data_IF_710441021658
#
_entry.id   IF_710441021658
#
_cell.length_a   1.000
_cell.length_b   1.000
_cell.length_c   1.000
_cell.angle_alpha   90.00
_cell.angle_beta   90.00
_cell.angle_gamma   90.00
#
_symmetry.space_group_name_H-M   'P 1'
#
loop_
_entity.id
_entity.type
_entity.pdbx_description
1 polymer ?
#
# COMPACT_ATOMS: atom_id res chain seq x y z
N UNK A 1 -16.68 10.03 4.99
CA UNK A 1 -16.08 8.30 4.23
C UNK A 1 -17.35 7.60 5.50
N UNK A 2 -17.72 6.29 4.79
CA UNK A 2 -17.77 4.77 5.31
C UNK A 2 -17.39 4.87 6.82
N UNK A 3 -18.28 4.24 7.97
CA UNK A 3 -17.38 4.34 9.36
C UNK A 3 -16.37 3.09 9.16
N UNK A 4 -16.12 2.32 8.15
CA UNK A 4 -15.37 1.81 8.11
C UNK A 4 -14.14 2.38 6.92
N UNK A 5 -12.99 2.45 6.72
CA UNK A 5 -12.19 2.84 5.31
C UNK A 5 -11.66 1.56 5.56
N UNK A 6 -11.76 1.00 3.74
CA UNK A 6 -11.35 -0.29 3.11
C UNK A 6 -10.08 0.18 2.30
N UNK A 7 -9.07 -0.04 2.58
CA UNK A 7 -7.69 0.24 2.07
C UNK A 7 -6.78 -0.70 1.30
N UNK A 8 -7.08 -1.49 -0.11
CA UNK A 8 -6.33 -2.64 -0.61
C UNK A 8 -5.11 -2.21 -0.63
N UNK A 9 -4.27 -3.26 -0.74
CA UNK A 9 -2.70 -3.34 -1.03
C UNK A 9 -2.03 -3.92 -1.93
N UNK A 10 -1.35 -3.78 -2.82
CA UNK A 10 -0.57 -4.75 -3.34
C UNK A 10 1.13 -4.67 -3.80
N UNK A 11 2.12 -5.61 -3.38
CA UNK A 11 3.31 -4.94 -3.97
C UNK A 11 4.17 -5.94 -4.56
N UNK A 12 4.41 -5.61 -6.03
CA UNK A 12 4.90 -6.53 -7.08
C UNK A 12 6.53 -6.16 -7.06
N UNK A 13 7.34 -7.01 -7.70
CA UNK A 13 8.44 -7.06 -8.27
C UNK A 13 8.55 -7.73 -9.69
N UNK A 14 9.63 -6.76 -10.71
CA UNK A 14 9.70 -7.24 -11.99
C UNK A 14 11.51 -7.85 -11.75
N UNK A 15 11.35 -8.30 -12.29
CA UNK A 15 12.77 -9.78 -11.66
C UNK A 15 13.22 -9.88 -11.17
N UNK A 16 12.67 -10.82 -9.89
CA UNK A 16 12.78 -10.69 -8.49
C UNK A 16 13.98 -11.58 -8.25
N UNK A 17 15.27 -11.27 -7.09
CA UNK A 17 16.40 -11.95 -7.60
C UNK A 17 17.20 -11.53 -7.81
N UNK A 18 17.06 -10.26 -9.22
CA UNK A 18 18.08 -10.03 -10.02
C UNK A 18 18.62 -8.61 -9.43
N UNK A 19 19.64 -8.07 -9.87
CA UNK A 19 20.62 -7.00 -9.72
C UNK A 19 19.86 -5.61 -10.13
N UNK A 20 18.97 -6.01 -10.88
CA UNK A 20 17.72 -4.64 -11.94
C UNK A 20 16.73 -5.02 -11.38
N UNK A 21 16.04 -6.01 -10.10
CA UNK A 21 14.64 -6.08 -9.78
C UNK A 21 14.38 -4.70 -9.38
N UNK A 22 12.76 -4.39 -9.38
CA UNK A 22 12.23 -3.10 -9.48
C UNK A 22 11.03 -3.32 -9.06
N UNK A 23 10.44 -2.86 -7.37
CA UNK A 23 9.96 -3.40 -6.76
C UNK A 23 9.00 -2.07 -6.56
N UNK A 24 7.53 -2.26 -6.81
CA UNK A 24 6.35 -1.03 -6.78
C UNK A 24 5.44 -1.51 -5.89
N UNK A 25 5.12 -0.78 -4.97
CA UNK A 25 3.99 -0.85 -4.52
C UNK A 25 2.77 -0.03 -4.60
N UNK A 26 1.67 -0.53 -4.36
CA UNK A 26 0.09 0.19 -4.60
C UNK A 26 -0.72 0.22 -3.41
N UNK A 27 -1.46 1.25 -2.91
CA UNK A 27 -2.30 1.56 -2.36
C UNK A 27 -3.94 1.69 -2.42
N UNK A 28 -5.16 1.54 -2.97
CA UNK A 28 -5.85 2.01 -3.05
C UNK A 28 -7.43 2.04 -1.85
N UNK A 29 -7.96 3.38 -2.02
CA UNK A 29 -8.98 3.50 -0.71
C UNK A 29 -10.25 3.32 -1.76
N UNK A 30 -11.48 2.39 -1.46
CA UNK A 30 -12.33 1.85 -1.84
C UNK A 30 -13.17 3.34 -1.26
N UNK A 31 -14.21 4.02 -2.20
CA UNK A 31 -15.44 4.97 -1.51
C UNK A 31 -16.69 4.38 -1.10
N UNK A 32 -17.19 4.56 -0.73
CA UNK A 32 -18.81 4.06 -0.80
C UNK A 32 -19.55 4.24 -2.08
N UNK A 33 -19.50 5.05 -3.02
CA UNK A 33 -19.75 4.89 -4.27
C UNK A 33 -19.34 3.68 -5.29
N UNK A 34 -18.22 3.04 -4.52
CA UNK A 34 -17.31 1.93 -5.27
C UNK A 34 -16.47 2.57 -6.15
N UNK A 35 -15.91 3.59 -6.55
CA UNK A 35 -14.87 4.25 -7.13
C UNK A 35 -13.78 3.93 -6.34
N UNK A 36 -12.72 4.16 -6.75
CA UNK A 36 -11.39 3.69 -6.57
C UNK A 36 -10.38 4.62 -6.09
N UNK A 37 -9.60 5.84 -5.35
CA UNK A 37 -8.65 6.56 -5.32
C UNK A 37 -7.23 5.32 -4.90
N UNK A 38 -6.00 6.24 -5.78
CA UNK A 38 -4.69 4.91 -5.81
C UNK A 38 -3.62 5.74 -6.06
N UNK A 39 -2.59 5.15 -4.97
CA UNK A 39 -1.62 5.58 -5.17
C UNK A 39 -0.51 4.56 -5.13
N UNK A 40 0.57 4.91 -5.86
CA UNK A 40 1.58 4.55 -6.19
C UNK A 40 3.04 4.57 -5.51
N UNK A 41 3.80 3.95 -5.20
CA UNK A 41 5.39 3.87 -4.60
C UNK A 41 6.54 3.06 -5.38
N UNK A 42 7.14 3.69 -6.13
CA UNK A 42 8.43 3.05 -6.46
C UNK A 42 9.54 2.29 -5.02
N UNK A 43 9.73 1.30 -4.99
CA UNK A 43 10.49 0.39 -4.40
C UNK A 43 11.86 0.98 -4.64
N UNK A 44 12.68 1.99 -3.75
CA UNK A 44 14.15 1.70 -4.00
C UNK A 44 14.51 0.62 -3.89
N UNK A 45 15.68 0.48 -4.88
CA UNK A 45 17.04 -0.84 -5.12
C UNK A 45 17.72 -0.31 -3.64
N UNK A 46 17.45 -1.43 -3.10
CA UNK A 46 18.24 -1.24 -1.83
C UNK A 46 20.19 -1.47 -1.86
N UNK A 47 20.86 -0.49 -1.99
CA UNK A 47 22.44 -0.60 -2.70
C UNK A 47 23.23 -1.89 -1.97
N UNK A 48 22.76 -2.78 -1.35
CA UNK A 48 24.02 -3.86 -0.63
C UNK A 48 22.55 -5.04 0.16
N UNK A 49 21.32 -4.69 0.00
CA UNK A 49 20.42 -6.05 0.63
C UNK A 49 20.33 -7.32 -0.27
N UNK A 50 20.80 -8.52 0.52
CA UNK A 50 20.39 -9.63 0.04
C UNK A 50 18.72 -9.98 -0.01
N UNK A 51 18.19 -8.76 0.31
CA UNK A 51 16.18 -9.06 0.53
C UNK A 51 15.41 -8.95 -0.46
N UNK A 52 14.49 -9.78 -0.67
CA UNK A 52 13.87 -10.08 -2.40
C UNK A 52 12.86 -8.38 -2.42
N UNK A 53 13.08 -7.36 -3.31
CA UNK A 53 12.09 -6.48 -3.61
C UNK A 53 11.06 -6.70 -3.37
N UNK A 54 10.04 -7.68 -4.08
CA UNK A 54 8.95 -8.30 -3.44
C UNK A 54 8.63 -8.40 -2.29
N UNK A 55 8.92 -8.60 -1.13
CA UNK A 55 8.83 -8.82 0.03
C UNK A 55 8.93 -7.16 0.55
N UNK A 56 9.58 -6.69 0.56
CA UNK A 56 10.02 -5.36 0.23
C UNK A 56 8.95 -4.37 -0.26
N UNK A 57 8.03 -4.24 -1.54
CA UNK A 57 7.19 -4.07 -2.35
C UNK A 57 6.00 -4.15 -1.52
N UNK A 58 5.39 -5.33 -0.87
CA UNK A 58 4.07 -5.87 -0.27
C UNK A 58 4.43 -4.93 1.28
N UNK A 59 5.41 -5.18 2.13
CA UNK A 59 5.66 -4.13 3.54
C UNK A 59 5.71 -2.48 2.97
N UNK A 60 5.75 -1.76 2.00
CA UNK A 60 5.60 -0.59 1.71
C UNK A 60 4.25 -0.35 1.19
N UNK A 61 3.16 -1.23 0.59
CA UNK A 61 2.27 -1.27 0.03
C UNK A 61 1.18 -0.71 1.71
N UNK A 62 2.00 -1.78 2.79
CA UNK A 62 1.02 -1.80 4.19
C UNK A 62 1.57 -0.37 4.68
N UNK A 63 2.74 0.42 4.25
CA UNK A 63 2.90 0.97 5.03
C UNK A 63 2.58 2.41 4.25
N UNK A 64 2.02 2.64 3.19
CA UNK A 64 0.96 3.45 2.64
C UNK A 64 -0.40 3.31 2.48
N UNK A 65 -0.85 2.16 3.39
CA UNK A 65 -1.95 2.23 3.69
C UNK A 65 -2.10 2.84 4.99
N UNK A 66 -1.21 2.50 5.74
CA UNK A 66 -1.26 3.31 7.32
C UNK A 66 -0.72 4.86 7.15
N UNK A 67 0.02 4.78 6.38
CA UNK A 67 0.14 6.63 5.98
C UNK A 67 -1.57 7.21 5.73
N UNK A 68 -2.14 6.39 4.67
CA UNK A 68 -3.13 7.35 4.19
C UNK A 68 -3.99 7.20 5.53
N UNK A 69 -4.35 5.97 6.19
CA UNK A 69 -5.49 6.06 7.38
C UNK A 69 -5.31 6.78 7.79
N UNK A 70 -4.00 7.14 8.21
CA UNK A 70 -3.58 8.59 9.05
C UNK A 70 -4.07 9.79 8.70
N UNK A 71 -3.69 10.29 7.35
CA UNK A 71 -4.18 11.53 6.56
C UNK A 71 -5.47 11.54 6.66
N UNK A 72 -6.11 10.91 6.32
CA UNK A 72 -8.12 10.30 6.12
C UNK A 72 -8.55 9.96 7.24
N UNK A 73 -8.06 9.85 8.51
CA UNK A 73 -9.03 9.59 9.44
C UNK A 73 -9.15 10.46 10.18
N UNK A 74 -9.09 11.93 9.75
CA UNK A 74 -10.24 13.04 10.34
C UNK A 74 -11.56 13.17 9.53
N UNK A 75 -11.14 12.61 7.98
CA UNK A 75 -12.41 13.01 7.40
C UNK A 75 -13.53 11.57 7.58
N UNK A 76 -13.22 10.57 8.58
CA UNK A 76 -14.40 9.23 8.85
C UNK A 76 -15.22 9.84 9.85
N UNK A 77 -16.50 10.04 9.52
CA UNK A 77 -17.97 10.05 10.56
C UNK A 77 -17.79 8.85 11.76
N UNK A 78 -17.57 9.42 12.30
CA UNK A 78 -17.84 8.94 13.82
C UNK A 78 -16.68 8.26 14.31
N UNK A 79 -16.87 6.77 15.08
CA UNK A 79 -15.76 6.12 15.38
C UNK A 79 -15.21 5.03 14.48
N UNK A 80 -13.62 5.71 13.60
CA UNK A 80 -13.51 4.81 12.83
C UNK A 80 -12.84 3.69 12.92
N UNK A 81 -12.63 2.57 12.30
CA UNK A 81 -11.20 1.86 12.45
C UNK A 81 -10.92 1.40 11.53
N UNK A 82 -10.01 1.02 10.89
CA UNK A 82 -8.58 0.61 10.07
C UNK A 82 -8.97 -0.98 9.50
N UNK A 83 -9.17 -1.38 7.95
CA UNK A 83 -9.36 -3.05 8.06
C UNK A 83 -8.36 -3.04 6.73
N UNK A 84 -7.42 -3.92 6.55
CA UNK A 84 -6.56 -3.89 5.58
C UNK A 84 -6.21 -5.49 5.18
N UNK A 85 -6.39 -6.03 3.88
CA UNK A 85 -6.50 -6.39 3.44
C UNK A 85 -5.06 -6.73 2.13
N UNK A 86 -4.34 -8.08 2.31
CA UNK A 86 -2.98 -7.77 1.33
C UNK A 86 -3.36 -9.53 0.71
N UNK A 87 -2.98 -9.33 -0.75
CA UNK A 87 -2.97 -10.20 -1.56
C UNK A 87 -1.56 -10.81 -1.71
#
# INVERSE_FOLDING_TARGET
MVYTMKVYVDGGCRGNSSPNAIGAAAACIQHRSGNYDTWTRIVPQAPTTKQPPAKRAEITGIIMALELALEKYQELDGRSYLDVETF
#
